data_IF_895633598085
#
_entry.id   IF_895633598085
#
_cell.length_a   1.000
_cell.length_b   1.000
_cell.length_c   1.000
_cell.angle_alpha   90.00
_cell.angle_beta   90.00
_cell.angle_gamma   90.00
#
_symmetry.space_group_name_H-M   'P 1'
#
loop_
_entity.id
_entity.type
_entity.pdbx_description
1 polymer ?
#
# COMPACT_ATOMS: atom_id res chain seq x y z
N UNK A 1 19.70 -67.25 14.83
CA UNK A 1 20.53 -67.85 13.26
C UNK A 1 20.50 -66.46 12.47
N UNK A 2 21.80 -66.42 12.37
CA UNK A 2 22.08 -65.10 11.35
C UNK A 2 21.45 -64.74 9.98
N UNK A 3 21.70 -63.60 9.88
CA UNK A 3 21.56 -63.20 8.28
C UNK A 3 20.33 -62.50 7.62
N UNK A 4 20.51 -61.23 7.01
CA UNK A 4 21.84 -61.09 6.67
C UNK A 4 20.81 -59.61 5.75
N UNK A 5 21.69 -58.02 5.25
CA UNK A 5 21.42 -56.97 4.90
C UNK A 5 21.52 -57.15 3.73
N UNK A 6 20.74 -56.61 2.53
CA UNK A 6 20.83 -55.86 1.38
C UNK A 6 20.29 -54.50 1.12
N UNK A 7 20.64 -53.44 1.13
CA UNK A 7 21.34 -52.49 0.47
C UNK A 7 21.14 -52.33 -1.13
N UNK A 8 20.35 -51.57 -1.73
CA UNK A 8 21.29 -50.69 -2.49
C UNK A 8 19.99 -49.22 -2.70
N UNK A 9 20.39 -48.38 -2.80
CA UNK A 9 21.06 -46.98 -3.61
C UNK A 9 19.82 -46.66 -4.52
N UNK A 10 19.69 -45.72 -4.15
CA UNK A 10 19.77 -44.29 -4.97
C UNK A 10 18.70 -44.08 -6.07
N UNK A 11 17.76 -43.43 -6.66
CA UNK A 11 17.82 -41.79 -7.15
C UNK A 11 17.31 -40.47 -7.26
N UNK A 12 18.19 -39.65 -6.73
CA UNK A 12 17.90 -38.22 -6.64
C UNK A 12 17.13 -37.78 -8.04
N UNK A 13 15.77 -37.49 -8.21
CA UNK A 13 15.34 -36.43 -9.09
C UNK A 13 14.88 -35.06 -7.94
N UNK A 14 15.54 -33.87 -7.93
CA UNK A 14 15.57 -32.95 -8.04
C UNK A 14 14.88 -31.78 -9.48
N UNK A 15 13.94 -31.33 -9.60
CA UNK A 15 13.94 -30.18 -10.54
C UNK A 15 12.91 -29.18 -10.09
N UNK A 16 13.94 -28.06 -9.31
CA UNK A 16 13.33 -26.86 -9.31
C UNK A 16 12.10 -25.96 -10.49
N UNK A 17 10.83 -25.80 -9.82
CA UNK A 17 9.86 -24.98 -10.77
C UNK A 17 9.97 -23.18 -10.67
N UNK A 18 11.20 -22.76 -10.97
CA UNK A 18 10.99 -21.33 -10.06
C UNK A 18 10.78 -20.68 -11.95
N UNK A 19 9.16 -19.96 -11.66
CA UNK A 19 8.94 -19.46 -12.66
C UNK A 19 9.24 -18.21 -12.64
N UNK A 20 10.49 -17.84 -13.65
CA UNK A 20 10.25 -15.96 -13.62
C UNK A 20 10.49 -15.66 -15.38
N UNK A 21 9.61 -14.89 -15.22
CA UNK A 21 9.07 -14.13 -16.57
C UNK A 21 9.87 -13.09 -17.79
N UNK A 22 10.41 -13.83 -18.22
CA UNK A 22 11.81 -13.20 -19.23
C UNK A 22 11.07 -12.29 -19.83
N UNK A 23 11.47 -10.46 -19.52
CA UNK A 23 11.53 -9.26 -20.23
C UNK A 23 12.39 -9.61 -21.59
N UNK A 24 11.70 -10.01 -22.96
CA UNK A 24 12.49 -9.37 -23.95
C UNK A 24 12.47 -8.47 -24.56
N UNK A 25 13.57 -7.72 -24.39
CA UNK A 25 14.35 -6.84 -25.52
C UNK A 25 14.63 -7.39 -26.66
N UNK A 26 13.66 -6.32 -27.28
CA UNK A 26 13.70 -5.97 -29.11
C UNK A 26 14.70 -5.22 -29.52
N UNK A 27 16.05 -4.98 -29.71
CA UNK A 27 16.91 -4.37 -30.11
C UNK A 27 17.53 -5.17 -31.54
N UNK A 28 17.08 -4.90 -32.78
CA UNK A 28 17.14 -5.04 -34.07
C UNK A 28 17.02 -3.69 -35.13
N UNK A 29 17.98 -2.68 -35.39
CA UNK A 29 18.98 -2.53 -36.09
C UNK A 29 18.14 -1.57 -37.08
N UNK A 30 19.23 -0.59 -37.48
CA UNK A 30 19.20 0.42 -38.24
C UNK A 30 19.74 0.13 -39.86
N UNK A 31 18.90 0.06 -40.66
CA UNK A 31 19.73 -0.08 -42.08
C UNK A 31 18.63 0.53 -43.16
N UNK A 32 18.78 1.66 -44.22
CA UNK A 32 17.92 1.49 -44.75
C UNK A 32 16.96 2.50 -44.93
N UNK A 33 16.80 3.80 -44.60
CA UNK A 33 15.29 4.65 -45.20
C UNK A 33 16.03 6.51 -44.85
N UNK A 34 17.55 5.95 -45.23
CA UNK A 34 18.39 7.50 -45.15
C UNK A 34 17.93 8.38 -47.04
N UNK A 35 17.16 7.77 -47.69
CA UNK A 35 17.94 7.96 -49.43
C UNK A 35 16.32 8.65 -50.15
N UNK A 36 15.37 8.76 -49.25
CA UNK A 36 13.97 9.26 -49.41
C UNK A 36 13.68 10.80 -49.13
N UNK A 37 14.80 11.25 -48.31
CA UNK A 37 14.28 12.33 -47.83
C UNK A 37 15.58 13.74 -48.37
N UNK A 38 16.25 13.19 -49.43
CA UNK A 38 17.02 14.41 -49.87
C UNK A 38 16.88 14.60 -51.74
N UNK A 39 15.47 14.33 -51.60
CA UNK A 39 14.84 14.42 -53.50
C UNK A 39 13.75 15.71 -53.32
N UNK A 40 13.20 15.81 -52.14
CA UNK A 40 12.18 16.68 -51.64
C UNK A 40 12.36 17.96 -51.57
N UNK A 41 13.74 18.48 -51.27
CA UNK A 41 14.16 19.84 -50.57
C UNK A 41 14.98 20.89 -51.53
N UNK A 42 14.33 20.72 -52.88
CA UNK A 42 14.82 21.23 -53.97
C UNK A 42 13.93 21.82 -55.06
N UNK A 43 12.48 21.73 -54.35
CA UNK A 43 11.68 22.41 -55.02
C UNK A 43 11.28 23.84 -54.39
N UNK A 44 11.52 23.76 -53.27
CA UNK A 44 11.55 25.04 -52.39
C UNK A 44 12.63 26.77 -52.51
N UNK A 45 12.55 26.93 -54.23
CA UNK A 45 13.53 27.76 -54.35
C UNK A 45 13.11 28.29 -55.78
N UNK A 46 12.45 29.14 -55.64
CA UNK A 46 12.14 30.33 -56.82
C UNK A 46 10.69 30.76 -57.17
N UNK A 47 10.05 31.52 -56.28
CA UNK A 47 9.30 32.75 -56.55
C UNK A 47 9.38 33.78 -55.07
N UNK A 48 9.67 34.30 -56.12
CA UNK A 48 9.55 36.40 -55.32
C UNK A 48 8.92 36.70 -56.21
N UNK A 49 7.35 37.14 -55.53
CA UNK A 49 6.76 38.30 -56.12
C UNK A 49 6.18 38.66 -54.80
N UNK A 50 6.60 39.70 -54.27
CA UNK A 50 6.07 41.25 -53.39
C UNK A 50 4.71 41.51 -53.82
N UNK A 51 4.02 41.61 -52.37
CA UNK A 51 2.91 41.69 -52.37
C UNK A 51 2.74 42.01 -51.08
N UNK A 52 2.74 43.36 -50.80
CA UNK A 52 1.86 44.34 -49.38
C UNK A 52 1.36 43.21 -48.58
N UNK A 53 1.64 44.23 -46.86
CA UNK A 53 1.34 43.86 -45.69
C UNK A 53 -0.25 43.98 -45.93
N UNK A 54 -1.18 42.85 -45.29
CA UNK A 54 -2.38 43.00 -44.47
C UNK A 54 -2.49 42.18 -43.32
N UNK A 55 -2.33 42.60 -42.21
CA UNK A 55 -2.88 42.25 -40.65
C UNK A 55 -4.09 41.78 -40.73
N UNK A 56 -4.19 40.14 -40.88
CA UNK A 56 -6.18 39.94 -40.47
C UNK A 56 -5.43 39.19 -39.28
N UNK A 57 -5.26 39.58 -38.35
CA UNK A 57 -4.89 38.77 -36.64
C UNK A 57 -6.77 37.98 -36.96
N UNK A 58 -6.34 36.85 -37.49
CA UNK A 58 -7.90 35.95 -36.83
C UNK A 58 -8.07 35.63 -35.13
N UNK A 59 -9.12 36.58 -35.16
CA UNK A 59 -9.70 36.37 -34.04
C UNK A 59 -10.08 34.80 -34.06
N UNK A 60 -9.25 34.01 -33.11
CA UNK A 60 -9.74 32.29 -32.90
C UNK A 60 -10.96 32.97 -31.96
N UNK A 61 -12.07 33.37 -31.82
CA UNK A 61 -13.29 33.21 -30.57
C UNK A 61 -13.17 31.75 -30.22
N UNK A 62 -12.37 31.77 -29.12
CA UNK A 62 -12.47 30.52 -27.86
C UNK A 62 -13.67 29.97 -27.44
N UNK A 63 -14.45 29.49 -28.18
CA UNK A 63 -15.82 28.62 -28.08
C UNK A 63 -15.15 27.76 -26.39
N UNK A 64 -15.77 29.08 -25.40
CA UNK A 64 -15.87 28.34 -23.68
C UNK A 64 -16.98 27.55 -23.81
N UNK A 65 -17.09 26.01 -24.17
CA UNK A 65 -17.45 25.54 -24.02
C UNK A 65 -17.13 25.16 -22.60
N UNK A 66 -18.62 25.63 -21.47
CA UNK A 66 -18.83 25.14 -20.28
C UNK A 66 -18.50 23.59 -19.96
N UNK A 67 -17.45 23.40 -19.25
CA UNK A 67 -16.98 22.06 -19.11
C UNK A 67 -18.25 21.74 -17.98
N UNK A 68 -19.28 21.17 -18.11
CA UNK A 68 -20.17 20.46 -17.08
C UNK A 68 -19.36 19.84 -15.98
N UNK A 69 -19.47 19.69 -14.71
CA UNK A 69 -18.27 19.03 -13.48
C UNK A 69 -18.50 17.98 -13.75
N UNK A 70 -17.48 17.02 -13.58
CA UNK A 70 -18.16 15.33 -13.16
C UNK A 70 -18.71 15.74 -12.07
N UNK A 71 -19.32 14.58 -11.62
CA UNK A 71 -20.10 14.40 -10.08
C UNK A 71 -18.97 12.40 -9.89
N UNK A 72 -18.24 12.74 -8.79
CA UNK A 72 -18.18 11.09 -8.39
C UNK A 72 -18.34 10.93 -6.70
N UNK A 73 -18.78 9.73 -6.11
CA UNK A 73 -18.56 9.34 -5.24
C UNK A 73 -17.40 9.16 -4.67
N UNK A 74 -16.86 9.80 -3.46
CA UNK A 74 -15.40 9.47 -3.48
C UNK A 74 -15.44 8.71 -1.99
N UNK A 75 -15.56 7.72 -1.68
CA UNK A 75 -14.88 6.90 -0.69
C UNK A 75 -13.34 6.61 0.33
N UNK A 76 -13.36 7.54 1.32
CA UNK A 76 -12.24 7.41 2.08
C UNK A 76 -11.86 6.52 2.87
N UNK A 77 -11.02 5.66 3.10
CA UNK A 77 -10.79 5.00 3.97
C UNK A 77 -8.83 4.93 4.23
N UNK A 78 -9.40 5.65 5.89
CA UNK A 78 -7.98 5.57 6.66
C UNK A 78 -8.09 4.59 7.52
N UNK A 79 -6.72 3.67 7.13
CA UNK A 79 -6.12 2.74 8.14
C UNK A 79 -5.03 3.13 9.00
N UNK A 80 -5.60 2.90 9.79
CA UNK A 80 -4.34 2.75 11.60
C UNK A 80 -3.77 1.86 11.59
N UNK A 81 -2.51 2.07 12.74
CA UNK A 81 -1.87 1.29 12.82
C UNK A 81 -2.17 -0.44 13.42
N UNK A 82 -3.55 0.05 14.34
CA UNK A 82 -4.17 -0.88 15.10
C UNK A 82 -4.62 -1.69 14.35
N UNK A 83 -5.23 -1.55 12.97
CA UNK A 83 -6.04 -2.15 11.74
C UNK A 83 -7.52 -1.90 11.89
N UNK A 84 -7.67 -1.02 12.17
CA UNK A 84 -9.19 0.14 12.50
C UNK A 84 -8.79 0.61 10.75
N UNK A 85 -9.98 0.66 10.46
CA UNK A 85 -10.39 1.55 9.20
C UNK A 85 -11.69 2.56 9.38
N UNK A 86 -11.36 3.83 9.45
CA UNK A 86 -12.33 4.61 9.45
C UNK A 86 -12.49 4.67 7.70
N UNK A 87 -14.19 5.06 7.14
CA UNK A 87 -14.53 5.13 6.15
C UNK A 87 -15.40 6.65 6.24
N UNK A 88 -15.02 6.96 5.01
CA UNK A 88 -16.26 8.11 5.03
C UNK A 88 -16.93 8.12 3.41
N UNK A 89 -17.74 8.41 3.25
CA UNK A 89 -18.65 8.66 1.86
C UNK A 89 -18.91 9.73 1.22
N UNK A 90 -18.67 10.66 0.18
CA UNK A 90 -19.45 11.89 0.22
C UNK A 90 -19.29 11.97 -1.42
N UNK A 91 -20.33 12.81 -2.24
CA UNK A 91 -20.13 13.37 -3.29
C UNK A 91 -19.29 13.86 -4.01
N UNK A 92 -18.25 14.31 -4.67
CA UNK A 92 -17.80 15.49 -4.98
C UNK A 92 -17.54 16.55 -6.71
N UNK A 93 -17.93 17.24 -6.75
CA UNK A 93 -18.64 18.02 -7.83
C UNK A 93 -16.53 18.48 -8.23
N UNK A 94 -16.17 17.81 -9.48
CA UNK A 94 -14.75 17.95 -10.16
C UNK A 94 -14.86 18.70 -11.19
N UNK A 95 -14.02 19.92 -11.81
CA UNK A 95 -14.28 20.55 -12.85
C UNK A 95 -12.72 20.18 -13.30
N UNK A 96 -11.63 20.03 -13.28
CA UNK A 96 -10.82 19.29 -13.39
C UNK A 96 -10.20 18.49 -12.80
N UNK A 97 -10.13 16.74 -13.49
CA UNK A 97 -9.23 15.29 -12.94
C UNK A 97 -7.91 16.27 -12.13
N UNK A 98 -7.54 17.06 -12.77
CA UNK A 98 -5.68 17.14 -11.69
C UNK A 98 -5.83 18.03 -10.68
N UNK A 99 -6.76 18.74 -10.74
CA UNK A 99 -7.04 19.09 -8.70
C UNK A 99 -7.72 18.53 -8.19
N UNK A 100 -8.20 16.89 -8.62
CA UNK A 100 -8.75 16.16 -7.76
C UNK A 100 -7.58 15.43 -7.61
N UNK A 101 -6.97 14.59 -8.20
CA UNK A 101 -5.53 14.08 -7.75
C UNK A 101 -4.74 15.06 -6.97
N UNK A 102 -4.41 16.41 -7.28
CA UNK A 102 -3.83 17.28 -6.28
C UNK A 102 -4.49 16.73 -4.86
N UNK A 103 -4.91 17.36 -4.32
CA UNK A 103 -5.97 17.40 -3.57
C UNK A 103 -5.69 16.02 -3.01
N UNK A 104 -6.28 15.06 -3.87
CA UNK A 104 -5.93 13.51 -2.76
C UNK A 104 -4.32 13.02 -2.97
N UNK A 105 -3.21 13.71 -3.23
CA UNK A 105 -2.13 13.13 -3.64
C UNK A 105 -1.52 11.85 -2.55
N UNK A 106 -1.53 11.60 -1.70
CA UNK A 106 -0.97 11.30 -0.36
C UNK A 106 -1.84 9.97 -0.05
N UNK A 107 -3.04 9.86 -0.67
CA UNK A 107 -3.94 9.04 -0.75
C UNK A 107 -3.96 7.91 -1.96
N UNK A 108 -3.97 6.57 -1.72
CA UNK A 108 -3.86 5.11 -3.23
C UNK A 108 -5.18 5.12 -3.29
N UNK A 109 -5.40 5.10 -4.56
CA UNK A 109 -6.55 4.61 -5.48
C UNK A 109 -6.56 2.49 -5.31
N UNK A 110 -7.64 2.88 -3.93
CA UNK A 110 -8.00 0.96 -3.98
C UNK A 110 -8.84 0.73 -5.31
N UNK A 111 -9.48 1.51 -5.76
CA UNK A 111 -10.51 1.00 -6.69
C UNK A 111 -11.65 2.07 -7.30
N UNK A 112 -11.44 2.18 -8.83
CA UNK A 112 -12.14 3.01 -9.57
C UNK A 112 -12.87 2.74 -10.38
N UNK A 113 -14.20 3.05 -10.58
CA UNK A 113 -15.42 2.79 -11.80
C UNK A 113 -16.10 3.92 -12.14
N UNK A 114 -16.58 3.81 -13.14
CA UNK A 114 -17.26 4.97 -14.17
C UNK A 114 -18.62 5.29 -12.65
N UNK A 115 -18.10 6.78 -12.12
CA UNK A 115 -18.68 7.24 -11.54
C UNK A 115 -18.26 7.54 -9.66
N UNK A 116 -17.59 5.99 -9.46
CA UNK A 116 -17.10 6.33 -8.09
C UNK A 116 -15.48 5.73 -7.65
N UNK A 117 -14.88 6.17 -6.67
CA UNK A 117 -13.38 5.99 -6.50
C UNK A 117 -13.31 5.67 -4.77
N UNK A 118 -12.48 5.13 -4.82
CA UNK A 118 -12.19 4.39 -2.86
C UNK A 118 -10.54 5.04 -3.38
N UNK A 119 -10.47 6.02 -1.98
CA UNK A 119 -9.45 6.10 -1.74
C UNK A 119 -8.40 5.70 -0.53
N UNK A 120 -7.65 4.99 -0.53
CA UNK A 120 -6.69 5.01 0.83
C UNK A 120 -6.07 5.66 1.56
N UNK A 121 -5.76 5.88 2.73
CA UNK A 121 -4.44 6.07 3.09
C UNK A 121 -4.42 5.67 4.92
N UNK A 122 -2.91 5.52 5.13
CA UNK A 122 -2.28 4.91 5.76
C UNK A 122 -1.76 6.39 7.22
N UNK A 123 -2.39 6.15 8.22
CA UNK A 123 -2.53 6.37 9.31
C UNK A 123 -1.10 6.16 10.21
N UNK A 124 -0.27 6.51 10.05
CA UNK A 124 0.65 6.74 11.19
C UNK A 124 0.71 6.76 12.76
N UNK A 125 -0.57 6.31 13.21
CA UNK A 125 -1.34 6.98 14.80
C UNK A 125 -2.22 5.61 14.93
N UNK A 126 -2.54 5.14 16.88
CA UNK A 126 -3.49 4.41 16.38
C UNK A 126 -5.25 4.92 16.18
N UNK A 127 -6.14 4.45 16.67
CA UNK A 127 -7.31 4.46 15.72
C UNK A 127 -7.78 5.40 17.28
N UNK A 128 -8.64 6.34 17.36
CA UNK A 128 -8.96 7.48 18.18
C UNK A 128 -10.07 6.41 19.44
N UNK A 129 -10.83 5.24 18.97
CA UNK A 129 -11.09 3.97 19.24
C UNK A 129 -10.22 3.53 20.53
N UNK A 130 -9.02 2.77 19.91
CA UNK A 130 -7.95 2.21 20.72
C UNK A 130 -7.88 2.95 21.71
N UNK A 131 -7.25 4.36 21.37
CA UNK A 131 -6.99 5.46 22.92
C UNK A 131 -7.89 5.44 23.49
N UNK A 132 -9.09 5.31 23.41
CA UNK A 132 -10.17 5.48 24.64
C UNK A 132 -10.63 4.17 24.96
N UNK A 133 -10.88 3.36 24.12
CA UNK A 133 -11.04 1.83 25.18
C UNK A 133 -9.88 0.83 25.07
N UNK A 134 -9.19 0.86 24.17
CA UNK A 134 -7.73 -0.19 24.41
C UNK A 134 -7.20 -0.19 25.76
N UNK A 135 -6.88 -1.58 25.88
CA UNK A 135 -5.45 -2.06 26.99
C UNK A 135 -4.93 -3.30 26.68
N UNK A 136 -3.42 -3.58 26.85
CA UNK A 136 -2.87 -4.14 26.61
C UNK A 136 -3.49 -5.08 28.11
N UNK A 137 -2.97 -6.62 27.71
CA UNK A 137 -3.18 -7.54 29.18
C UNK A 137 -2.76 -8.77 28.54
N UNK A 138 -2.97 -9.99 29.43
CA UNK A 138 -2.26 -11.03 29.01
C UNK A 138 -3.67 -12.20 29.22
N UNK A 139 -4.12 -12.87 27.97
CA UNK A 139 -4.83 -13.96 27.36
C UNK A 139 -4.47 -14.78 27.18
N UNK A 140 -4.49 -16.09 27.92
CA UNK A 140 -3.92 -17.52 27.75
C UNK A 140 -2.34 -17.24 27.76
N UNK A 141 -1.51 -16.62 28.33
CA UNK A 141 0.10 -16.33 28.27
C UNK A 141 0.22 -15.55 26.57
N UNK A 142 -1.37 -15.18 26.09
CA UNK A 142 -0.70 -14.57 24.93
C UNK A 142 -0.86 -12.51 25.68
N UNK A 143 0.35 -11.98 24.64
CA UNK A 143 -0.02 -10.73 24.88
C UNK A 143 -1.02 -10.27 23.55
N UNK A 144 -2.03 -9.90 23.95
CA UNK A 144 -3.49 -9.40 23.70
C UNK A 144 -3.52 -8.20 24.18
N UNK A 145 -4.76 -7.31 22.97
CA UNK A 145 -5.40 -5.99 23.53
C UNK A 145 -6.66 -6.47 23.86
N UNK A 146 -7.25 -5.59 25.12
CA UNK A 146 -8.53 -6.20 25.48
C UNK A 146 -9.84 -4.31 25.11
N UNK A 147 -11.20 -3.98 24.90
CA UNK A 147 -12.27 -3.68 24.85
C UNK A 147 -12.30 -3.39 26.68
N UNK A 148 -11.22 -2.50 27.06
CA UNK A 148 -11.37 -2.27 28.76
C UNK A 148 -10.72 -3.16 29.68
N UNK A 149 -10.36 -3.32 30.85
CA UNK A 149 -9.74 -4.30 31.24
C UNK A 149 -9.55 -5.35 30.73
N UNK A 150 -8.89 -6.00 31.07
CA UNK A 150 -8.56 -7.85 30.73
C UNK A 150 -9.34 -8.79 31.39
N UNK A 151 -9.49 -8.17 32.73
CA UNK A 151 -10.50 -9.33 33.53
C UNK A 151 -12.00 -9.91 33.47
N UNK A 152 -12.37 -9.00 32.41
CA UNK A 152 -13.59 -9.01 32.03
C UNK A 152 -14.26 -8.94 30.67
N UNK A 153 -13.45 -8.38 29.71
CA UNK A 153 -13.35 -7.77 28.34
C UNK A 153 -13.40 -8.60 26.89
N UNK A 154 -13.73 -8.36 26.24
CA UNK A 154 -13.39 -9.01 24.85
C UNK A 154 -12.19 -8.87 24.46
N UNK A 155 -11.52 -9.75 23.75
CA UNK A 155 -10.01 -9.74 22.96
C UNK A 155 -10.29 -9.01 21.54
N UNK A 156 -10.02 -8.32 21.41
CA UNK A 156 -9.89 -7.05 20.02
C UNK A 156 -8.97 -8.11 19.23
N UNK A 157 -7.99 -8.19 19.53
CA UNK A 157 -6.73 -8.91 18.92
C UNK A 157 -5.39 -9.30 19.87
N UNK A 158 -5.34 -10.50 19.84
CA UNK A 158 -4.21 -11.13 20.29
C UNK A 158 -2.53 -10.82 19.25
N UNK A 159 -1.28 -10.70 19.67
CA UNK A 159 -0.31 -10.68 19.07
C UNK A 159 0.54 -12.02 19.57
N UNK A 160 1.28 -12.43 20.63
CA UNK A 160 2.61 -13.68 20.71
C UNK A 160 2.32 -13.64 21.80
N UNK A 161 3.00 -15.23 21.98
CA UNK A 161 2.82 -15.56 23.43
C UNK A 161 4.08 -15.07 23.78
N UNK A 162 4.06 -14.40 25.22
CA UNK A 162 4.82 -14.45 26.31
C UNK A 162 5.32 -15.03 27.18
N UNK A 163 6.65 -15.75 27.44
CA UNK A 163 7.06 -16.85 28.28
C UNK A 163 7.00 -16.57 29.81
N UNK A 164 5.66 -16.45 30.17
CA UNK A 164 5.01 -16.12 31.60
C UNK A 164 5.87 -16.35 32.86
N UNK A 165 6.97 -17.29 32.54
CA UNK A 165 8.14 -17.50 33.59
C UNK A 165 9.36 -16.70 34.15
N UNK A 166 9.36 -16.04 32.83
CA UNK A 166 10.01 -14.92 32.55
C UNK A 166 10.15 -13.60 32.92
N UNK A 167 8.79 -13.21 33.42
CA UNK A 167 8.43 -11.95 33.80
C UNK A 167 8.50 -11.76 34.93
N UNK A 168 9.01 -10.41 35.65
CA UNK A 168 8.91 -10.15 36.85
C UNK A 168 7.94 -10.03 37.42
N UNK A 169 7.75 -9.84 38.66
CA UNK A 169 5.79 -9.89 39.07
C UNK A 169 5.46 -8.69 38.78
N UNK A 170 6.08 -7.38 38.80
CA UNK A 170 5.74 -6.47 38.59
C UNK A 170 5.04 -6.27 37.14
N UNK A 171 5.87 -6.77 35.97
CA UNK A 171 5.64 -6.89 34.96
C UNK A 171 4.07 -7.55 34.32
N UNK A 172 4.33 -8.77 35.08
CA UNK A 172 2.87 -9.85 35.23
C UNK A 172 1.64 -9.19 35.43
N UNK A 173 1.75 -8.40 37.14
CA UNK A 173 1.02 -7.59 37.45
C UNK A 173 0.18 -6.16 36.73
N UNK A 174 1.40 -5.68 36.00
CA UNK A 174 0.99 -4.54 35.24
C UNK A 174 -0.18 -5.22 34.12
N UNK A 175 -0.12 -6.64 33.23
CA UNK A 175 -0.76 -7.26 32.32
C UNK A 175 -1.78 -7.54 32.86
N UNK A 176 -1.64 -8.04 33.98
CA UNK A 176 -3.23 -8.55 34.53
C UNK A 176 -4.11 -7.45 35.20
N UNK A 177 -2.94 -5.67 35.64
CA UNK A 177 -4.40 -5.15 35.80
C UNK A 177 -4.72 -3.92 34.63
N UNK A 178 -4.05 -4.34 33.33
CA UNK A 178 -4.44 -3.78 31.86
C UNK A 178 -3.66 -2.55 32.32
N UNK A 179 -2.58 -2.75 30.86
CA UNK A 179 -2.02 -1.50 30.36
C UNK A 179 -2.68 -0.56 29.45
N UNK A 180 -3.20 0.94 29.88
CA UNK A 180 -3.87 1.79 29.12
C UNK A 180 -3.23 2.05 27.90
N UNK A 181 -3.72 1.76 26.83
CA UNK A 181 -3.07 2.38 25.21
C UNK A 181 -3.64 4.44 25.28
N UNK A 182 -3.05 5.08 25.82
CA UNK A 182 -3.04 6.56 25.38
C UNK A 182 -2.97 6.87 24.25
N UNK A 183 -1.92 6.09 23.34
CA UNK A 183 -1.22 7.49 22.55
C UNK A 183 -0.59 5.71 21.85
N UNK A 184 0.21 6.45 20.37
CA UNK A 184 0.65 5.41 19.70
C UNK A 184 2.45 5.11 20.19
N UNK A 185 2.89 6.31 20.79
CA UNK A 185 3.86 6.05 21.78
C UNK A 185 4.00 4.83 22.91
N UNK A 186 2.48 4.25 23.54
CA UNK A 186 2.55 3.74 24.36
C UNK A 186 2.37 2.25 24.11
N UNK A 187 1.76 2.54 22.57
CA UNK A 187 1.33 0.81 22.03
C UNK A 187 2.97 0.29 21.45
N UNK A 188 3.22 1.19 20.66
CA UNK A 188 4.60 0.66 20.18
C UNK A 188 5.95 0.39 21.28
N UNK A 189 5.50 0.84 22.52
CA UNK A 189 6.41 0.64 23.62
C UNK A 189 6.08 -0.84 24.48
N UNK A 190 4.95 -0.57 24.34
CA UNK A 190 4.39 -2.31 24.87
C UNK A 190 4.73 -3.05 24.32
N UNK A 191 4.61 -3.46 23.04
CA UNK A 191 5.24 -4.39 21.66
C UNK A 191 6.19 -4.85 21.55
N UNK A 192 7.12 -3.68 21.70
CA UNK A 192 9.00 -3.89 21.71
C UNK A 192 9.05 -4.29 23.36
N UNK A 193 8.57 -3.67 24.00
CA UNK A 193 9.02 -4.43 25.77
C UNK A 193 8.99 -5.10 26.26
N UNK A 194 7.84 -6.61 25.54
CA UNK A 194 7.84 -7.73 25.82
C UNK A 194 7.78 -8.61 24.50
N UNK A 195 8.75 -7.43 23.40
CA UNK A 195 9.09 -8.95 22.34
C UNK A 195 10.05 -10.05 22.78
N UNK A 196 11.20 -9.14 23.44
CA UNK A 196 12.10 -10.22 23.75
C UNK A 196 11.86 -10.90 24.68
N UNK A 197 10.72 -11.00 25.35
CA UNK A 197 10.25 -12.19 26.18
C UNK A 197 9.10 -13.27 25.58
N UNK A 198 9.06 -13.23 24.35
CA UNK A 198 8.09 -14.41 23.44
C UNK A 198 9.06 -15.49 23.34
N UNK A 199 8.39 -16.36 23.11
CA UNK A 199 9.66 -17.65 23.24
C UNK A 199 10.34 -17.96 21.63
N UNK A 200 11.30 -17.97 21.92
CA UNK A 200 12.75 -18.41 20.45
C UNK A 200 12.61 -19.42 20.16
N UNK A 201 11.27 -19.81 18.92
CA UNK A 201 11.15 -20.90 18.03
C UNK A 201 12.43 -21.14 17.82
N UNK A 202 13.45 -22.23 18.26
CA UNK A 202 14.41 -23.21 17.85
C UNK A 202 13.76 -23.83 15.91
N UNK A 203 13.86 -22.95 15.14
CA UNK A 203 13.76 -23.52 14.31
C UNK A 203 14.91 -24.37 13.95
N UNK A 204 15.02 -25.49 14.59
CA UNK A 204 15.86 -26.57 13.93
C UNK A 204 15.54 -27.29 12.94
N UNK A 205 16.08 -27.17 11.47
CA UNK A 205 15.92 -27.23 10.52
C UNK A 205 17.16 -28.55 10.67
#
# INVERSE_FOLDING_TARGET
>A
MKMAKLSNRGLVILTHGVNSVRKRRKLFVCSMAVIGITSVLLQFGLIQSTGERTTRAAEQEVQVTEKEPLVLEVTLQKQYMDGHVEESTHEEKIWAMEDFWSYYHDWQVVEQQEGKVVLKKEIADISPYMKENGYFGLSDDQLAIFEGLPIHEQVIQSFYQIDTGELESYQRQRLQDGIKIESKQVYEYVLEAYRGMAPQRSVNS
#
